data_IF_288748210482
#
_entry.id   IF_288748210482
#
_cell.length_a   1.000
_cell.length_b   1.000
_cell.length_c   1.000
_cell.angle_alpha   90.00
_cell.angle_beta   90.00
_cell.angle_gamma   90.00
#
_symmetry.space_group_name_H-M   'P 1'
#
loop_
_entity.id
_entity.type
_entity.pdbx_description
1 polymer ?
#
# COMPACT_ATOMS: atom_id res chain seq x y z
N UNK A 1 0.88 18.72 26.73
CA UNK A 1 -0.21 17.91 27.02
C UNK A 1 -0.71 18.18 25.60
N UNK A 2 -0.26 17.15 24.83
CA UNK A 2 -0.95 16.89 22.99
C UNK A 2 -2.16 16.63 23.46
N UNK A 3 -3.67 17.61 23.27
CA UNK A 3 -5.04 17.26 23.26
C UNK A 3 -4.87 15.69 22.08
N UNK A 4 -5.69 14.52 22.51
CA UNK A 4 -5.88 13.74 21.84
C UNK A 4 -7.58 13.93 21.23
N UNK A 5 -7.51 14.69 20.24
CA UNK A 5 -9.21 14.49 19.54
C UNK A 5 -9.07 13.58 18.69
N UNK A 6 -9.78 12.39 19.04
CA UNK A 6 -10.26 11.12 18.22
C UNK A 6 -10.59 11.99 17.89
N UNK A 7 -11.17 11.55 16.37
CA UNK A 7 -11.94 11.77 15.50
C UNK A 7 -13.00 11.18 15.54
N UNK A 8 -14.41 12.34 15.58
CA UNK A 8 -15.48 11.67 15.74
C UNK A 8 -16.05 10.45 14.28
N UNK A 9 -16.31 9.42 14.62
CA UNK A 9 -16.47 8.45 13.75
C UNK A 9 -17.75 8.60 12.70
N UNK A 10 -18.40 9.85 12.90
CA UNK A 10 -19.36 10.01 11.84
C UNK A 10 -18.37 10.93 10.92
N UNK A 11 -17.87 11.85 11.23
CA UNK A 11 -16.09 12.81 10.37
C UNK A 11 -15.66 11.77 9.66
N UNK A 12 -15.10 10.78 10.27
CA UNK A 12 -14.27 9.44 9.81
C UNK A 12 -15.03 8.93 8.60
N UNK A 13 -16.33 8.36 8.60
CA UNK A 13 -17.11 8.17 7.42
C UNK A 13 -17.36 9.10 6.73
N UNK A 14 -17.63 10.34 6.62
CA UNK A 14 -17.47 11.30 5.94
C UNK A 14 -16.62 11.50 4.95
N UNK A 15 -15.38 11.53 5.48
CA UNK A 15 -13.76 11.58 4.80
C UNK A 15 -13.93 10.43 4.18
N UNK A 16 -14.31 9.08 4.43
CA UNK A 16 -14.32 7.61 3.58
C UNK A 16 -15.23 7.81 2.69
N UNK A 17 -16.42 8.41 2.85
CA UNK A 17 -17.68 8.72 1.57
C UNK A 17 -16.64 10.02 0.90
N UNK A 18 -16.13 10.43 1.20
CA UNK A 18 -15.37 11.75 0.50
C UNK A 18 -14.58 11.03 -0.33
N UNK A 19 -13.84 10.48 0.12
CA UNK A 19 -12.88 9.71 -0.81
C UNK A 19 -13.20 8.87 -1.76
N UNK A 20 -14.13 8.05 -0.97
CA UNK A 20 -14.49 7.30 -1.90
C UNK A 20 -15.51 7.76 -3.56
N UNK A 21 -15.82 8.90 -3.36
CA UNK A 21 -16.58 9.86 -4.15
C UNK A 21 -15.43 10.53 -5.10
N UNK A 22 -14.42 10.50 -4.30
CA UNK A 22 -13.08 11.23 -5.89
C UNK A 22 -12.59 10.07 -6.15
N UNK A 23 -12.34 8.66 -5.70
CA UNK A 23 -11.74 8.10 -6.34
C UNK A 23 -12.69 7.33 -7.32
N UNK A 24 -14.15 7.50 -7.49
CA UNK A 24 -15.15 7.23 -8.34
C UNK A 24 -15.10 8.34 -9.85
N UNK A 25 -14.69 9.48 -9.53
CA UNK A 25 -14.60 10.05 -10.46
C UNK A 25 -12.81 9.84 -11.26
N UNK A 26 -12.03 9.36 -10.70
CA UNK A 26 -10.78 9.01 -11.17
C UNK A 26 -10.49 8.34 -12.08
N UNK A 27 -9.84 8.43 -13.58
CA UNK A 27 -9.41 7.30 -14.45
C UNK A 27 -8.22 6.72 -13.82
N UNK A 28 -8.96 5.82 -13.22
CA UNK A 28 -7.84 4.24 -12.78
C UNK A 28 -7.23 3.40 -13.97
N UNK A 29 -6.91 3.43 -14.28
CA UNK A 29 -6.05 1.93 -14.47
C UNK A 29 -4.74 1.25 -14.13
N UNK A 30 -4.99 -0.06 -14.26
CA UNK A 30 -3.51 -1.10 -13.62
C UNK A 30 -2.76 -1.55 -15.23
N UNK A 31 -1.25 -1.55 -14.93
CA UNK A 31 -0.86 -1.87 -15.93
C UNK A 31 0.12 -2.92 -15.25
N UNK A 32 0.12 -4.15 -15.90
CA UNK A 32 0.42 -5.72 -15.19
C UNK A 32 1.45 -5.89 -16.05
N UNK A 33 2.50 -6.74 -15.87
CA UNK A 33 3.93 -7.18 -16.10
C UNK A 33 3.97 -7.75 -17.63
N UNK A 34 2.87 -7.94 -18.32
CA UNK A 34 3.09 -8.46 -19.76
C UNK A 34 2.20 -7.23 -20.57
N UNK A 35 2.01 -6.32 -19.71
CA UNK A 35 1.69 -5.00 -20.70
C UNK A 35 0.22 -4.62 -20.90
N UNK A 36 -0.87 -5.87 -20.55
CA UNK A 36 -1.72 -5.90 -20.25
C UNK A 36 -2.50 -4.55 -19.64
N UNK A 37 -3.88 -3.76 -19.68
CA UNK A 37 -4.19 -3.38 -19.04
C UNK A 37 -5.52 -3.75 -18.20
N UNK A 38 -5.61 -3.34 -17.09
CA UNK A 38 -6.83 -4.05 -16.38
C UNK A 38 -7.46 -2.83 -15.47
N UNK A 39 -8.74 -2.20 -14.69
CA UNK A 39 -9.41 -1.64 -13.74
C UNK A 39 -9.31 -2.52 -12.52
N UNK A 40 -9.96 -1.77 -11.78
CA UNK A 40 -9.86 -1.97 -10.46
C UNK A 40 -11.27 -3.23 -10.00
N UNK A 41 -11.93 -3.49 -11.16
CA UNK A 41 -13.09 -3.99 -11.37
C UNK A 41 -12.76 -5.36 -12.58
N UNK A 42 -11.60 -5.40 -12.75
CA UNK A 42 -10.96 -6.59 -14.14
C UNK A 42 -9.82 -7.02 -13.45
N UNK A 43 -9.33 -6.60 -12.45
CA UNK A 43 -7.58 -7.13 -11.67
C UNK A 43 -7.85 -8.34 -11.04
N UNK A 44 -7.84 -9.34 -11.53
CA UNK A 44 -8.03 -10.50 -10.78
C UNK A 44 -6.88 -11.01 -9.61
N UNK A 45 -7.76 -10.53 -8.32
CA UNK A 45 -7.21 -10.43 -6.74
C UNK A 45 -7.43 -11.37 -6.08
N UNK A 46 -6.07 -12.27 -5.46
CA UNK A 46 -5.61 -12.88 -4.83
C UNK A 46 -5.08 -13.30 -4.26
N UNK A 47 -4.13 -14.09 -3.53
CA UNK A 47 -3.44 -14.06 -2.22
C UNK A 47 -2.24 -13.14 -2.32
N UNK A 48 -1.85 -12.08 -2.87
CA UNK A 48 -0.77 -11.66 -3.19
C UNK A 48 -0.58 -10.42 -2.34
N UNK A 49 0.45 -10.58 -1.90
CA UNK A 49 1.35 -9.08 -0.98
C UNK A 49 1.81 -7.94 -1.99
N UNK A 50 0.78 -7.25 -1.98
CA UNK A 50 0.89 -5.77 -3.00
C UNK A 50 1.87 -4.36 -2.15
N UNK A 51 3.11 -4.42 -2.33
CA UNK A 51 4.21 -4.30 -1.72
C UNK A 51 3.92 -2.62 -2.51
N UNK A 52 4.25 -1.29 -1.36
CA UNK A 52 4.19 -0.42 -2.03
C UNK A 52 4.52 1.04 -1.67
N UNK A 53 4.76 2.21 -1.84
CA UNK A 53 5.52 3.01 -0.61
C UNK A 53 4.20 4.15 0.13
N UNK A 54 4.76 4.89 0.91
CA UNK A 54 3.30 5.75 1.48
C UNK A 54 3.27 6.31 0.99
N UNK A 55 4.11 7.04 -0.11
CA UNK A 55 3.22 7.60 -0.89
C UNK A 55 2.55 7.72 -2.19
N UNK A 56 2.28 6.31 -2.31
CA UNK A 56 1.30 5.68 -3.00
C UNK A 56 -0.15 5.30 -2.70
N UNK A 57 -0.12 4.89 -1.13
CA UNK A 57 -1.27 4.44 -0.69
C UNK A 57 -2.18 5.09 -0.99
N UNK A 58 -2.49 6.33 -1.16
CA UNK A 58 -3.96 7.09 -1.62
C UNK A 58 -4.41 6.46 -2.62
N UNK A 59 -3.36 6.46 -3.84
CA UNK A 59 -3.86 6.12 -5.02
C UNK A 59 -4.25 4.84 -5.01
N UNK A 60 -3.68 4.03 -4.35
CA UNK A 60 -3.98 2.34 -4.22
C UNK A 60 -5.40 1.84 -3.70
N UNK A 61 -5.33 2.53 -2.08
CA UNK A 61 -7.07 2.46 -1.82
C UNK A 61 -7.93 2.47 -2.05
N UNK A 62 -8.58 2.93 -3.55
CA UNK A 62 -9.90 3.01 -4.56
C UNK A 62 -9.75 1.67 -5.30
N UNK A 63 -8.44 0.78 -5.56
CA UNK A 63 -8.10 -0.24 -6.29
C UNK A 63 -8.28 -0.96 -5.57
N UNK A 64 -7.64 -1.41 -4.30
CA UNK A 64 -7.52 -2.15 -2.90
C UNK A 64 -9.47 -2.49 -2.39
N UNK A 65 -10.28 -1.24 -2.26
CA UNK A 65 -11.50 -1.23 -1.23
C UNK A 65 -11.96 -2.32 -2.42
N UNK A 66 -12.10 -2.50 -3.61
CA UNK A 66 -12.99 -3.57 -4.05
C UNK A 66 -12.46 -4.86 -3.23
N UNK A 67 -11.34 -5.13 -3.26
CA UNK A 67 -10.57 -6.59 -3.26
C UNK A 67 -10.48 -7.51 -1.62
N UNK A 68 -11.73 -6.76 -0.49
CA UNK A 68 -11.21 -7.05 0.66
C UNK A 68 -10.08 -7.24 1.32
N UNK A 69 -9.11 -6.42 1.11
CA UNK A 69 -7.49 -6.79 1.71
C UNK A 69 -7.58 -6.08 3.00
N UNK A 70 -6.01 -6.47 3.49
CA UNK A 70 -5.72 -6.65 4.56
C UNK A 70 -4.79 -5.73 4.58
N UNK A 71 -4.58 -4.95 5.61
CA UNK A 71 -3.29 -3.99 6.15
C UNK A 71 -2.38 -3.93 7.33
N UNK A 72 -1.65 -3.64 7.58
CA UNK A 72 -0.94 -2.88 8.66
C UNK A 72 -0.81 -1.75 8.94
N UNK A 73 -1.71 -0.67 9.70
CA UNK A 73 -1.47 0.36 10.27
C UNK A 73 -0.82 0.32 11.44
N UNK A 74 0.34 1.67 11.78
CA UNK A 74 0.85 1.63 12.86
C UNK A 74 0.21 2.65 13.96
N UNK A 75 0.67 2.41 15.19
CA UNK A 75 -0.83 2.72 16.22
C UNK A 75 -0.13 4.67 16.02
N UNK A 76 -1.29 5.05 16.33
CA UNK A 76 -1.37 7.10 16.66
C UNK A 76 -2.35 7.72 15.89
N UNK A 77 -2.53 8.72 16.13
CA UNK A 77 -3.43 9.80 15.43
C UNK A 77 -3.43 9.50 13.58
N UNK A 78 -2.66 9.76 13.22
CA UNK A 78 -2.70 9.12 11.56
C UNK A 78 -3.02 8.50 11.31
N UNK A 79 -2.23 6.90 12.10
CA UNK A 79 -2.58 5.68 11.79
C UNK A 79 -4.73 5.33 11.87
N UNK A 80 -4.65 6.00 13.21
CA UNK A 80 -6.68 6.13 13.53
C UNK A 80 -7.14 7.04 12.54
N UNK A 81 -6.86 7.67 11.94
CA UNK A 81 -6.95 8.21 10.79
C UNK A 81 -7.09 7.42 9.16
N UNK A 82 -5.91 6.74 9.34
CA UNK A 82 -5.99 6.02 8.08
C UNK A 82 -6.32 4.60 8.11
N UNK A 83 -7.04 4.18 9.73
CA UNK A 83 -7.43 3.16 9.58
C UNK A 83 -9.30 3.28 9.48
N UNK A 84 -9.73 4.15 9.82
CA UNK A 84 -11.27 4.53 9.83
C UNK A 84 -11.88 4.88 8.37
N UNK A 85 -10.46 5.11 7.29
CA UNK A 85 -10.72 5.13 5.80
C UNK A 85 -10.43 3.89 5.30
N UNK A 86 -9.41 3.20 5.39
CA UNK A 86 -9.13 1.56 4.96
C UNK A 86 -10.40 1.13 5.37
N UNK A 87 -11.11 1.38 6.39
CA UNK A 87 -12.23 0.17 6.87
C UNK A 87 -13.10 0.97 5.90
N UNK A 88 -13.71 2.16 6.10
CA UNK A 88 -14.68 2.85 4.84
C UNK A 88 -14.79 1.87 3.65
N UNK A 89 -13.63 1.78 3.19
CA UNK A 89 -13.58 1.24 1.76
C UNK A 89 -13.48 -0.70 1.62
N UNK A 90 -14.11 -0.56 3.00
CA UNK A 90 -14.18 -2.52 2.95
C UNK A 90 -13.08 -2.97 3.21
N UNK A 91 -11.76 -2.33 3.73
CA UNK A 91 -10.25 -3.23 3.73
C UNK A 91 -10.31 -3.58 5.45
N UNK A 92 -9.68 -4.50 5.50
CA UNK A 92 -9.24 -5.16 6.94
C UNK A 92 -8.22 -4.40 7.53
N UNK A 93 -8.18 -3.65 8.76
CA UNK A 93 -7.13 -2.98 9.43
C UNK A 93 -6.40 -3.96 10.75
N UNK A 94 -5.34 -4.48 10.68
CA UNK A 94 -4.49 -5.25 11.65
C UNK A 94 -3.42 -3.76 12.05
N UNK A 95 -3.52 -3.67 13.55
CA UNK A 95 -3.00 -2.53 14.30
C UNK A 95 -1.92 -2.96 14.94
N UNK A 96 -0.67 -2.40 14.11
CA UNK A 96 0.60 -2.74 14.64
C UNK A 96 1.54 -1.77 14.64
N UNK A 97 3.14 -1.87 15.66
CA UNK A 97 3.66 -0.90 15.75
C UNK A 97 5.36 -1.32 15.05
N UNK A 98 5.83 -0.92 14.14
CA UNK A 98 7.29 -1.17 13.75
C UNK A 98 8.08 -0.72 14.61
N UNK A 99 7.94 0.74 15.40
CA UNK A 99 9.39 1.69 15.98
C UNK A 99 9.68 1.24 17.14
N UNK A 100 9.52 -0.52 17.58
CA UNK A 100 10.72 -0.90 18.33
C UNK A 100 10.41 -2.59 18.14
N UNK A 101 9.96 -3.27 17.23
CA UNK A 101 9.34 -4.42 17.21
C UNK A 101 8.68 -4.93 15.73
N UNK A 102 8.94 -4.68 14.71
CA UNK A 102 8.65 -5.12 13.47
C UNK A 102 8.24 -6.29 13.51
N UNK A 103 9.27 -7.03 13.82
CA UNK A 103 8.87 -8.54 14.25
C UNK A 103 7.83 -8.87 15.17
N UNK A 104 7.12 -8.27 16.11
CA UNK A 104 6.08 -8.85 16.69
C UNK A 104 5.05 -8.32 15.78
N UNK A 105 4.85 -6.79 15.05
CA UNK A 105 3.91 -6.23 14.08
C UNK A 105 3.35 -7.52 13.18
N UNK A 106 4.48 -7.91 12.91
CA UNK A 106 4.65 -8.86 12.00
C UNK A 106 4.24 -10.60 11.79
N UNK A 107 4.52 -10.76 13.50
CA UNK A 107 4.15 -12.02 14.00
C UNK A 107 2.27 -11.72 14.48
N UNK A 108 2.04 -10.48 14.66
CA UNK A 108 1.02 -10.41 15.03
C UNK A 108 -0.12 -10.51 13.67
N UNK A 109 0.72 -10.17 12.46
CA UNK A 109 -0.19 -9.72 11.19
C UNK A 109 -0.34 -11.48 10.89
N UNK A 110 1.17 -12.46 10.94
CA UNK A 110 1.00 -13.51 10.45
C UNK A 110 0.18 -14.91 11.51
N UNK A 111 -0.46 -14.57 12.80
CA UNK A 111 -1.31 -14.74 13.81
C UNK A 111 -2.93 -14.90 12.93
N UNK A 112 -2.83 -12.99 12.55
CA UNK A 112 -4.22 -12.87 12.80
C UNK A 112 -4.54 -12.74 11.18
N UNK A 113 -3.81 -13.40 10.62
CA UNK A 113 -4.58 -13.56 8.74
C UNK A 113 -5.01 -14.21 9.09
N UNK A 114 -6.46 -14.47 8.89
CA UNK A 114 -7.38 -15.11 8.57
C UNK A 114 -6.45 -16.49 7.18
N UNK A 115 -7.30 -18.13 7.55
CA UNK A 115 -6.24 -18.77 6.31
C UNK A 115 -7.13 -18.47 5.17
N UNK A 116 -8.09 -17.68 4.95
CA UNK A 116 -8.67 -17.17 3.18
C UNK A 116 -7.73 -15.51 3.27
N UNK A 117 -8.01 -14.89 3.09
CA UNK A 117 -7.17 -15.10 1.16
C UNK A 117 -7.56 -13.99 0.46
N UNK A 118 -7.90 -13.06 0.86
CA UNK A 118 -7.64 -11.43 0.11
C UNK A 118 -6.36 -11.39 -0.01
N UNK A 119 -5.86 -10.31 -0.60
CA UNK A 119 -4.69 -9.51 -1.21
C UNK A 119 -4.40 -9.21 0.35
N UNK A 120 -2.90 -8.82 0.50
CA UNK A 120 -2.27 -7.84 1.23
C UNK A 120 -1.57 -6.76 1.01
N UNK A 121 -2.22 -5.33 1.56
CA UNK A 121 -1.48 -4.31 1.12
C UNK A 121 -0.28 -3.62 2.06
N UNK A 122 0.38 -3.64 1.23
CA UNK A 122 1.80 -3.46 2.74
C UNK A 122 2.52 -2.50 2.18
N UNK A 123 2.83 -0.94 2.78
CA UNK A 123 3.73 0.11 2.94
C UNK A 123 4.74 -0.28 3.50
N UNK A 124 5.78 -0.34 2.97
CA UNK A 124 7.14 -1.01 2.78
C UNK A 124 8.14 -0.08 3.25
N UNK A 125 8.12 1.28 2.99
CA UNK A 125 9.18 2.53 3.28
C UNK A 125 8.96 2.54 4.87
N UNK A 126 7.91 2.35 5.66
CA UNK A 126 7.55 2.34 7.30
C UNK A 126 7.50 3.90 7.95
N UNK A 127 7.04 3.97 8.60
CA UNK A 127 6.55 5.25 9.25
C UNK A 127 7.59 6.56 9.54
N UNK A 128 8.80 6.41 9.39
CA UNK A 128 10.09 6.73 9.59
C UNK A 128 10.61 7.38 8.39
N UNK A 129 10.45 6.60 7.06
CA UNK A 129 11.12 6.61 5.91
C UNK A 129 12.60 6.51 6.21
N UNK A 130 13.56 6.29 5.26
CA UNK A 130 13.36 7.34 4.11
C UNK A 130 11.93 6.52 2.90
N UNK A 131 11.68 7.94 2.47
CA UNK A 131 10.58 7.75 0.99
C UNK A 131 10.68 6.92 -0.13
N UNK A 132 10.23 5.78 -0.33
CA UNK A 132 11.40 4.87 -1.26
C UNK A 132 12.01 3.53 -1.14
N UNK A 133 12.04 3.66 0.26
CA UNK A 133 13.31 2.58 0.38
C UNK A 133 12.38 1.28 1.23
N UNK A 134 12.26 0.34 0.94
CA UNK A 134 11.63 -0.84 1.40
C UNK A 134 12.48 -1.40 2.44
N UNK A 135 11.57 -1.74 3.30
CA UNK A 135 11.94 -2.82 4.37
C UNK A 135 11.86 -3.86 4.82
N UNK A 136 12.55 -4.69 5.07
CA UNK A 136 12.62 -5.99 5.37
C UNK A 136 11.17 -6.85 5.75
N UNK A 137 10.28 -5.94 6.08
CA UNK A 137 8.66 -6.66 6.46
C UNK A 137 7.86 -7.39 5.40
N UNK A 138 7.99 -7.01 4.02
CA UNK A 138 7.19 -7.47 3.67
C UNK A 138 7.61 -8.95 2.59
N UNK A 139 9.27 -8.82 2.55
CA UNK A 139 9.89 -9.94 2.42
C UNK A 139 10.10 -11.17 3.37
N UNK A 140 10.04 -10.62 5.00
CA UNK A 140 9.66 -11.85 6.08
C UNK A 140 8.14 -12.25 6.04
N UNK A 141 7.40 -11.43 5.49
CA UNK A 141 5.86 -11.68 5.09
C UNK A 141 5.73 -12.85 3.85
N UNK A 142 5.87 -12.40 2.67
CA UNK A 142 6.24 -13.28 1.95
C UNK A 142 7.09 -14.43 2.19
N UNK A 143 8.04 -14.58 2.52
CA UNK A 143 8.98 -16.18 3.25
C UNK A 143 7.84 -16.81 4.16
N UNK A 144 6.81 -16.09 5.09
CA UNK A 144 6.29 -16.72 5.95
C UNK A 144 5.35 -17.35 5.60
N UNK A 145 4.44 -16.51 4.25
CA UNK A 145 3.13 -17.45 3.93
C UNK A 145 3.11 -17.72 2.65
N UNK A 146 4.46 -17.64 2.02
CA UNK A 146 4.28 -18.33 0.57
C UNK A 146 3.61 -17.05 -0.79
N UNK A 147 3.26 -16.40 -0.01
CA UNK A 147 2.34 -15.72 -0.81
C UNK A 147 3.84 -14.45 -2.30
N UNK A 148 2.94 -14.63 -3.33
CA UNK A 148 3.52 -13.67 -4.04
C UNK A 148 4.07 -12.64 -3.53
N UNK A 149 5.39 -11.81 -3.85
CA UNK A 149 5.49 -10.37 -3.73
C UNK A 149 5.69 -9.49 -4.26
N UNK A 150 4.68 -8.51 -4.75
CA UNK A 150 4.65 -7.87 -6.10
C UNK A 150 4.80 -6.37 -6.07
N UNK A 151 5.76 -5.93 -6.48
CA UNK A 151 5.89 -4.48 -6.27
C UNK A 151 4.98 -3.47 -6.73
N UNK A 152 4.72 -2.60 -6.22
CA UNK A 152 3.21 -1.35 -6.84
C UNK A 152 4.00 0.08 -6.95
N UNK A 153 3.55 0.35 -7.97
CA UNK A 153 4.22 1.92 -7.98
C UNK A 153 2.86 2.76 -8.72
N UNK A 154 2.64 3.89 -8.45
CA UNK A 154 1.62 4.49 -9.11
C UNK A 154 1.92 5.95 -9.28
N UNK A 155 1.10 6.53 -10.14
CA UNK A 155 1.41 8.45 -10.53
C UNK A 155 0.11 8.97 -11.19
N UNK A 156 -0.42 9.70 -10.82
CA UNK A 156 -1.42 10.93 -11.47
C UNK A 156 -0.64 11.90 -12.06
N UNK A 157 -1.61 12.26 -13.57
CA UNK A 157 -1.27 13.53 -14.64
C UNK A 157 -1.49 14.99 -13.32
N UNK A 158 -2.74 14.90 -12.93
CA UNK A 158 -2.63 16.46 -11.52
C UNK A 158 -2.76 15.57 -10.51
N UNK A 159 -1.77 15.54 -10.00
CA UNK A 159 -1.50 14.74 -8.24
C UNK A 159 -0.52 15.15 -7.63
N UNK A 160 -0.74 16.80 -7.05
CA UNK A 160 -0.31 17.49 -6.32
C UNK A 160 0.21 17.08 -5.24
N UNK A 161 1.70 17.13 -4.34
CA UNK A 161 2.07 16.51 -3.29
C UNK A 161 1.65 17.45 -2.14
N UNK A 162 1.12 16.45 -1.19
CA UNK A 162 -0.16 17.14 0.29
C UNK A 162 0.86 17.12 1.28
N UNK A 163 1.03 18.31 1.86
CA UNK A 163 1.82 18.78 2.87
C UNK A 163 3.42 18.71 2.89
N UNK A 164 3.85 18.61 3.91
CA UNK A 164 5.54 18.73 4.36
C UNK A 164 5.94 17.35 4.43
N UNK A 165 5.42 15.99 4.08
CA UNK A 165 5.62 15.16 4.88
C UNK A 165 6.33 14.30 3.97
N UNK A 166 7.25 13.68 4.59
CA UNK A 166 8.67 13.07 4.31
C UNK A 166 8.65 11.87 3.84
N UNK A 167 6.89 11.30 3.19
CA UNK A 167 6.55 10.16 2.22
C UNK A 167 6.34 11.01 0.97
N UNK A 168 5.90 12.52 0.77
CA UNK A 168 5.43 12.66 -0.35
C UNK A 168 4.46 12.71 -0.96
N UNK A 169 2.85 12.05 -0.13
CA UNK A 169 2.28 11.64 -0.36
C UNK A 169 1.65 12.71 -1.63
N UNK A 170 1.06 12.24 -2.69
CA UNK A 170 0.28 12.80 -3.84
C UNK A 170 -1.05 12.65 -3.28
N UNK A 171 -2.11 13.57 -3.84
CA UNK A 171 -3.19 13.53 -3.64
C UNK A 171 -3.74 13.46 -5.34
N UNK A 172 -4.45 12.58 -5.95
CA UNK A 172 -5.00 13.20 -7.60
C UNK A 172 -5.97 14.14 -7.24
N UNK A 173 -6.34 15.01 -8.21
CA UNK A 173 -7.39 15.82 -8.45
C UNK A 173 -8.44 14.78 -9.08
N UNK A 174 -9.77 15.55 -8.82
CA UNK A 174 -11.21 15.11 -9.47
C UNK A 174 -10.69 14.64 -11.08
N UNK A 175 -11.10 14.11 -11.75
CA UNK A 175 -11.04 13.33 -13.24
C UNK A 175 -9.64 13.31 -13.47
N UNK A 176 -8.41 13.22 -13.10
CA UNK A 176 -7.40 13.04 -13.48
C UNK A 176 -7.08 11.32 -13.96
N UNK A 177 -5.87 11.07 -14.89
CA UNK A 177 -5.93 9.83 -15.08
C UNK A 177 -5.08 9.58 -13.76
N UNK A 178 -4.29 8.20 -13.76
CA UNK A 178 -4.17 7.34 -12.12
C UNK A 178 -3.74 6.23 -13.00
N UNK A 179 -2.52 6.10 -13.16
CA UNK A 179 -1.98 4.98 -13.19
C UNK A 179 -1.15 3.97 -12.45
N UNK A 180 -1.82 2.87 -11.90
CA UNK A 180 -0.92 2.12 -11.21
C UNK A 180 0.21 0.46 -11.90
N UNK A 181 1.16 0.62 -11.79
CA UNK A 181 1.97 -0.24 -12.57
C UNK A 181 2.06 -2.09 -11.29
N UNK A 182 1.77 -2.64 -11.82
CA UNK A 182 2.31 -3.83 -10.62
C UNK A 182 3.16 -4.83 -11.19
N UNK A 183 4.39 -5.05 -10.44
CA UNK A 183 5.42 -5.27 -11.00
C UNK A 183 4.90 -6.98 -11.07
N UNK A 184 6.67 -7.67 -11.49
CA UNK A 184 6.94 -8.92 -11.63
C UNK A 184 6.69 -9.78 -9.73
N UNK A 185 6.13 -10.83 -9.57
CA UNK A 185 6.47 -10.97 -8.16
C UNK A 185 8.05 -11.16 -7.90
N UNK A 186 8.88 -10.54 -6.78
CA UNK A 186 9.85 -10.88 -6.26
C UNK A 186 9.93 -12.38 -5.93
N UNK A 187 10.82 -13.28 -6.17
CA UNK A 187 11.05 -14.52 -5.76
C UNK A 187 11.50 -14.12 -4.76
N UNK A 188 10.69 -14.95 -3.15
CA UNK A 188 11.37 -15.00 -2.03
C UNK A 188 11.25 -16.66 -1.37
N UNK A 189 12.36 -16.92 -0.96
CA UNK A 189 12.55 -18.15 -0.47
C UNK A 189 11.91 -18.09 1.17
N UNK A 190 11.34 -19.58 1.50
CA UNK A 190 10.69 -19.75 3.41
C UNK A 190 11.77 -19.42 3.92
N UNK A 191 13.15 -19.68 3.59
CA UNK A 191 14.13 -19.59 4.47
C UNK A 191 14.71 -18.01 4.61
N UNK A 192 14.84 -17.71 5.25
CA UNK A 192 15.49 -15.92 4.77
C UNK A 192 16.70 -15.98 6.15
N UNK A 193 17.69 -15.72 6.05
CA UNK A 193 18.87 -15.21 6.97
C UNK A 193 18.91 -13.38 6.91
N UNK A 194 19.69 -13.04 7.65
CA UNK A 194 19.49 -11.65 7.79
C UNK A 194 20.46 -11.08 6.03
N UNK A 195 21.37 -11.12 5.75
CA UNK A 195 21.79 -10.83 4.84
C UNK A 195 20.90 -11.21 3.34
N UNK A 196 20.17 -11.96 3.55
CA UNK A 196 19.44 -12.70 2.07
C UNK A 196 18.03 -11.63 1.78
N UNK A 197 17.50 -11.23 3.60
CA UNK A 197 16.33 -10.47 4.06
C UNK A 197 16.77 -8.77 3.29
N UNK A 198 18.13 -8.87 4.05
CA UNK A 198 19.08 -7.29 3.09
C UNK A 198 18.94 -6.86 1.95
N UNK A 199 19.18 -7.90 1.52
CA UNK A 199 19.27 -7.91 -0.24
C UNK A 199 17.92 -7.87 -0.70
N UNK A 200 17.37 -8.85 -0.20
CA UNK A 200 15.72 -9.20 -0.89
C UNK A 200 15.07 -7.94 -0.93
N UNK A 201 15.51 -6.95 0.13
CA UNK A 201 14.26 -5.56 0.63
C UNK A 201 15.19 -4.33 -0.38
N UNK A 202 16.35 -4.44 -0.51
CA UNK A 202 17.13 -3.69 -1.62
C UNK A 202 16.89 -3.36 -3.12
N UNK A 203 16.45 -5.28 -3.32
CA UNK A 203 16.06 -5.62 -4.80
C UNK A 203 14.19 -5.17 -5.02
N UNK A 204 13.76 -4.96 -3.91
CA UNK A 204 12.09 -4.52 -3.81
C UNK A 204 12.20 -3.18 -3.76
N UNK A 205 13.21 -2.54 -3.21
CA UNK A 205 13.31 -1.15 -3.49
C UNK A 205 13.53 -0.44 -5.01
N UNK A 206 14.31 -1.55 -5.33
CA UNK A 206 14.51 -1.33 -6.87
C UNK A 206 13.49 -1.72 -7.75
N UNK A 207 13.04 -2.45 -7.82
CA UNK A 207 11.49 -3.27 -8.44
C UNK A 207 9.87 -1.51 -7.90
N UNK A 208 10.73 -1.33 -6.94
CA UNK A 208 9.26 -0.34 -6.53
C UNK A 208 9.69 0.94 -7.22
N UNK A 209 10.87 1.61 -7.50
CA UNK A 209 11.15 2.52 -8.53
C UNK A 209 11.07 2.33 -9.75
N UNK A 210 10.97 1.29 -10.38
CA UNK A 210 11.35 0.59 -11.81
C UNK A 210 9.62 0.88 -11.81
N UNK A 211 8.66 0.46 -10.94
CA UNK A 211 7.19 0.23 -11.29
C UNK A 211 6.48 1.88 -10.93
N UNK A 212 7.67 2.80 -10.17
CA UNK A 212 6.55 4.20 -10.27
C UNK A 212 7.30 4.91 -11.88
N UNK A 213 8.76 4.90 -12.09
CA UNK A 213 8.80 5.46 -13.15
C UNK A 213 8.09 4.47 -14.32
N UNK A 214 7.76 4.08 -14.53
CA UNK A 214 6.75 2.98 -15.41
C UNK A 214 5.76 4.07 -15.73
N UNK A 215 5.48 3.83 -14.29
CA UNK A 215 3.18 4.36 -13.96
C UNK A 215 3.75 5.87 -14.57
N UNK A 216 4.92 6.93 -14.11
CA UNK A 216 5.32 8.26 -14.35
C UNK A 216 5.48 8.15 -16.09
N UNK A 217 5.80 7.49 -16.73
CA UNK A 217 5.91 7.31 -18.09
C UNK A 217 4.81 7.55 -18.90
N UNK A 218 3.65 6.31 -18.11
CA UNK A 218 2.86 5.66 -18.57
C UNK A 218 1.19 6.77 -18.37
N UNK A 219 1.57 7.58 -17.64
CA UNK A 219 0.34 8.85 -17.45
C UNK A 219 0.56 9.96 -17.98
N UNK A 220 1.73 10.25 -18.45
CA UNK A 220 1.34 11.38 -19.42
C UNK A 220 1.49 10.88 -21.03
N UNK A 221 1.96 9.65 -20.96
CA UNK A 221 1.20 9.33 -22.48
C UNK A 221 -0.57 8.97 -22.89
#
# INVERSE_FOLDING_TARGET
>A
MKVRIALPRRLARALGRLYGALHATLRLEGLLPDGSRVTPSTYPFGREIFAFCERDAFALGGILGRARFTTLIAPGRDGDWATEVVTSLGGRVLRGATRRGGTRALAQLLRDLPGDDGPLALVVDGPLGPSGVAKGGAVVCAARTGRPLRPVGAAGRRAPVVGRSWSRLWLPLPFSRVVVVVGEPLPVPPALDRPGRERLAGELTRRLAEARRRALAEVDA
#
